data_IF_697422468655
#
_entry.id   IF_697422468655
#
_cell.length_a   1.000
_cell.length_b   1.000
_cell.length_c   1.000
_cell.angle_alpha   90.00
_cell.angle_beta   90.00
_cell.angle_gamma   90.00
#
_symmetry.space_group_name_H-M   'P 1'
#
loop_
_entity.id
_entity.type
_entity.pdbx_description
1 polymer ?
#
# COMPACT_ATOMS: atom_id res chain seq x y z
N UNK A 1 26.31 -14.51 -9.38
CA UNK A 1 26.23 -13.77 -7.84
C UNK A 1 24.89 -13.42 -7.53
N UNK A 2 23.78 -13.15 -6.95
CA UNK A 2 22.19 -12.72 -6.51
C UNK A 2 22.99 -11.28 -6.31
N UNK A 3 22.62 -10.36 -7.02
CA UNK A 3 23.49 -8.99 -6.53
C UNK A 3 22.35 -8.47 -5.72
N UNK A 4 22.60 -8.47 -4.55
CA UNK A 4 22.03 -8.30 -2.98
C UNK A 4 20.90 -6.89 -3.17
N UNK A 5 20.18 -6.53 -3.05
CA UNK A 5 19.07 -4.89 -3.25
C UNK A 5 19.79 -4.13 -1.69
N UNK A 6 20.16 -2.84 -1.98
CA UNK A 6 20.76 -2.24 -0.81
C UNK A 6 20.06 -0.70 -0.92
N UNK A 7 20.24 -0.55 -2.30
CA UNK A 7 20.02 1.10 -2.63
C UNK A 7 18.37 1.23 -3.21
N UNK A 8 17.19 1.39 -2.46
CA UNK A 8 15.79 1.95 -2.50
C UNK A 8 15.47 3.12 -2.98
N UNK A 9 15.16 3.33 -3.68
CA UNK A 9 13.80 4.63 -3.99
C UNK A 9 12.32 4.61 -4.25
N UNK A 10 11.71 5.21 -3.08
CA UNK A 10 10.39 5.45 -2.99
C UNK A 10 10.14 6.43 -3.54
N UNK A 11 9.03 6.86 -4.52
CA UNK A 11 8.32 7.65 -5.54
C UNK A 11 7.04 8.17 -4.15
N UNK A 12 6.80 9.21 -3.36
CA UNK A 12 6.00 9.33 -3.05
C UNK A 12 6.22 8.84 -1.45
N UNK A 13 5.98 10.22 -0.82
CA UNK A 13 6.16 10.02 1.14
C UNK A 13 5.10 9.88 1.76
N UNK A 14 3.90 9.91 1.29
CA UNK A 14 2.89 9.79 1.90
C UNK A 14 2.36 8.69 3.04
N UNK A 15 1.08 8.43 3.51
CA UNK A 15 1.25 7.14 4.08
C UNK A 15 1.64 5.94 3.85
N UNK A 16 1.34 5.30 2.75
CA UNK A 16 2.42 4.17 2.41
C UNK A 16 3.79 4.63 2.70
N UNK A 17 3.96 5.61 1.17
CA UNK A 17 5.56 5.38 1.02
C UNK A 17 6.53 5.50 2.34
N UNK A 18 5.67 6.51 3.11
CA UNK A 18 6.33 6.44 4.56
C UNK A 18 6.95 5.50 4.95
N UNK A 19 5.63 4.53 4.97
CA UNK A 19 5.81 2.99 6.27
C UNK A 19 7.10 2.26 5.32
N UNK A 20 6.92 2.34 3.76
CA UNK A 20 7.80 1.62 3.08
C UNK A 20 8.85 2.03 3.35
N UNK A 21 9.65 3.11 3.18
CA UNK A 21 10.76 3.44 3.87
C UNK A 21 11.07 3.28 5.19
N UNK A 22 10.39 3.75 6.13
CA UNK A 22 10.58 3.45 7.23
C UNK A 22 11.35 1.87 7.47
N UNK A 23 10.46 0.86 6.70
CA UNK A 23 10.72 -0.85 7.05
C UNK A 23 11.94 -0.79 6.10
N UNK A 24 12.45 -0.16 5.05
CA UNK A 24 13.65 -0.94 4.31
C UNK A 24 14.75 0.01 5.30
N UNK A 25 14.81 1.20 5.72
CA UNK A 25 15.79 1.87 6.39
C UNK A 25 16.05 1.46 7.67
N UNK A 26 14.85 0.48 8.06
CA UNK A 26 15.61 0.05 9.32
C UNK A 26 15.77 -1.59 9.34
N UNK A 27 15.25 -1.90 7.92
CA UNK A 27 16.02 -3.37 7.62
C UNK A 27 18.19 -3.05 7.03
N UNK A 28 18.34 -1.90 7.16
CA UNK A 28 20.05 -1.43 7.10
C UNK A 28 19.96 -0.66 5.40
N UNK A 29 19.04 -0.23 4.71
CA UNK A 29 18.93 -0.28 3.41
C UNK A 29 18.89 1.38 3.08
N UNK A 30 19.88 1.85 2.22
CA UNK A 30 20.42 3.35 1.62
C UNK A 30 19.14 3.55 1.15
N UNK A 31 18.40 4.39 1.20
CA UNK A 31 16.57 4.62 0.82
C UNK A 31 16.77 6.01 1.02
N UNK A 32 16.37 6.18 -0.54
CA UNK A 32 15.48 7.75 -1.07
C UNK A 32 14.36 8.05 -1.25
N UNK A 33 13.66 8.70 -0.40
CA UNK A 33 12.17 9.45 -0.90
C UNK A 33 12.01 10.24 -1.80
N UNK A 34 11.59 10.36 -2.72
CA UNK A 34 11.57 11.02 -3.72
C UNK A 34 9.88 11.48 -3.58
N UNK A 35 9.37 13.25 -3.57
CA UNK A 35 8.62 13.78 -3.57
C UNK A 35 8.30 14.48 -4.57
N UNK A 36 6.79 14.77 -4.89
CA UNK A 36 6.60 16.13 -6.15
C UNK A 36 7.22 17.65 -5.67
N UNK A 37 8.02 18.13 -4.66
CA UNK A 37 8.83 19.16 -4.52
C UNK A 37 9.65 19.41 -2.86
N UNK A 38 10.65 20.01 -2.57
CA UNK A 38 11.06 19.98 -1.47
C UNK A 38 10.34 20.08 0.07
N UNK A 39 8.72 21.08 -0.52
CA UNK A 39 7.99 21.02 0.69
C UNK A 39 7.19 19.53 1.01
N UNK A 40 7.21 19.07 -0.03
CA UNK A 40 6.11 17.62 0.49
C UNK A 40 7.42 16.63 0.83
N UNK A 41 8.49 16.56 0.15
CA UNK A 41 9.95 16.13 0.78
C UNK A 41 9.89 16.09 2.17
N UNK A 42 9.76 17.25 2.49
CA UNK A 42 10.37 17.80 4.04
C UNK A 42 8.69 16.93 5.20
N UNK A 43 7.70 17.27 4.71
CA UNK A 43 6.58 16.49 5.09
C UNK A 43 6.94 14.97 5.30
N UNK A 44 7.23 14.32 4.07
CA UNK A 44 7.71 12.86 4.73
C UNK A 44 8.57 12.66 5.45
N UNK A 45 9.49 13.34 5.58
CA UNK A 45 10.70 13.26 6.44
C UNK A 45 10.38 13.03 7.91
N UNK A 46 9.20 14.37 8.03
CA UNK A 46 8.27 14.36 9.48
C UNK A 46 7.61 13.05 9.92
N UNK A 47 6.91 12.71 8.75
CA UNK A 47 5.81 11.45 8.59
C UNK A 47 6.67 10.59 9.37
N UNK A 48 7.96 9.93 9.42
CA UNK A 48 8.86 9.00 9.16
C UNK A 48 9.67 8.95 10.74
N UNK A 49 9.73 10.66 10.85
CA UNK A 49 10.12 10.36 12.01
C UNK A 49 9.40 10.63 13.10
N UNK A 50 8.68 11.03 13.14
CA UNK A 50 7.01 10.95 14.13
C UNK A 50 6.90 9.22 14.59
N UNK A 51 6.80 8.98 13.12
CA UNK A 51 6.60 6.61 13.51
C UNK A 51 7.58 6.25 14.08
N UNK A 52 8.97 6.26 13.91
CA UNK A 52 10.11 6.02 14.57
C UNK A 52 9.90 6.83 15.63
N UNK A 53 10.18 7.86 15.85
CA UNK A 53 9.43 8.47 17.61
C UNK A 53 8.34 7.42 18.41
N UNK A 54 7.40 7.10 17.75
CA UNK A 54 6.39 6.12 18.22
C UNK A 54 6.59 5.08 18.58
N UNK A 55 7.21 4.42 17.42
CA UNK A 55 7.91 2.88 17.84
C UNK A 55 8.76 2.79 19.19
N UNK A 56 9.43 3.82 19.27
CA UNK A 56 10.39 4.14 20.46
C UNK A 56 9.80 4.03 21.39
N UNK A 57 8.68 5.26 22.15
CA UNK A 57 7.95 5.51 22.83
C UNK A 57 7.19 4.08 23.45
N UNK A 58 6.40 3.55 22.20
CA UNK A 58 6.39 1.79 22.93
C UNK A 58 7.04 0.63 23.24
N UNK A 59 8.03 1.03 23.22
CA UNK A 59 9.30 0.09 23.33
C UNK A 59 9.64 -1.23 22.01
N UNK A 60 8.98 -0.46 20.94
CA UNK A 60 8.80 -1.95 19.27
C UNK A 60 10.27 -1.10 19.01
N UNK A 61 11.35 -0.37 19.11
CA UNK A 61 12.53 0.03 18.80
C UNK A 61 13.10 0.65 19.80
N UNK A 62 14.65 0.20 19.56
CA UNK A 62 15.50 1.20 20.52
C UNK A 62 15.85 2.30 19.92
N UNK A 63 16.82 3.79 20.65
CA UNK A 63 16.88 4.64 20.25
C UNK A 63 18.10 4.84 19.28
N UNK A 64 18.87 4.14 19.14
CA UNK A 64 20.31 3.83 18.30
C UNK A 64 19.94 3.25 17.18
N UNK A 65 19.61 2.37 17.34
CA UNK A 65 17.98 2.05 15.70
C UNK A 65 17.59 2.89 15.16
N UNK A 66 16.66 3.55 15.85
CA UNK A 66 15.67 4.80 15.26
C UNK A 66 16.60 5.89 14.60
N UNK A 67 17.89 6.39 15.30
CA UNK A 67 18.79 7.42 14.72
C UNK A 67 19.62 6.41 13.19
N UNK A 68 20.14 5.44 13.48
CA UNK A 68 20.77 4.39 12.74
C UNK A 68 19.58 4.77 11.31
N UNK A 69 18.13 3.97 11.41
CA UNK A 69 17.64 4.23 10.24
C UNK A 69 16.83 5.36 9.79
N UNK A 70 16.97 6.80 10.75
CA UNK A 70 17.18 7.71 9.97
C UNK A 70 18.17 8.42 9.39
N UNK A 71 19.35 7.68 9.55
CA UNK A 71 20.83 8.44 9.20
C UNK A 71 20.34 7.52 7.86
N UNK A 72 20.41 7.07 7.54
CA UNK A 72 20.05 6.04 6.19
C UNK A 72 18.83 6.45 5.30
N UNK A 73 17.95 7.91 5.42
CA UNK A 73 17.22 7.93 4.58
C UNK A 73 17.45 9.69 4.13
N UNK A 74 17.48 9.62 2.53
CA UNK A 74 17.54 10.97 2.40
C UNK A 74 16.01 11.31 1.34
N UNK A 75 15.93 13.11 1.32
CA UNK A 75 14.49 13.19 1.04
C UNK A 75 14.54 14.26 -0.40
N UNK A 76 14.21 14.07 -1.20
CA UNK A 76 14.30 14.83 -1.99
C UNK A 76 12.90 15.38 -3.18
N UNK A 77 13.00 16.15 -3.59
CA UNK A 77 11.92 16.78 -4.96
C UNK A 77 12.26 16.70 -6.31
N UNK A 78 13.57 15.66 -6.55
CA UNK A 78 14.28 15.59 -7.94
C UNK A 78 14.40 13.81 -8.05
N UNK A 79 13.80 13.49 -8.94
CA UNK A 79 13.77 12.44 -9.25
C UNK A 79 14.73 11.99 -9.94
N UNK A 80 15.61 12.89 -10.61
CA UNK A 80 16.99 12.00 -11.12
C UNK A 80 18.04 11.45 -10.13
N UNK A 81 17.86 11.95 -8.42
CA UNK A 81 17.95 12.11 -7.38
C UNK A 81 18.30 9.98 -7.08
N UNK A 82 17.15 9.59 -8.19
CA UNK A 82 17.40 7.84 -7.86
C UNK A 82 17.85 6.90 -8.97
N UNK A 83 18.62 8.01 -9.77
CA UNK A 83 19.38 7.10 -10.72
C UNK A 83 19.80 5.61 -10.67
N UNK A 84 20.68 5.64 -9.40
CA UNK A 84 21.73 4.55 -8.92
C UNK A 84 20.78 3.40 -8.19
N UNK A 85 19.39 4.10 -8.25
CA UNK A 85 19.02 2.77 -7.22
C UNK A 85 18.20 1.92 -8.02
N UNK A 86 18.60 0.26 -7.05
CA UNK A 86 18.65 -1.00 -7.67
C UNK A 86 17.17 -1.76 -7.21
N UNK A 87 15.92 -0.96 -6.54
CA UNK A 87 14.68 -1.30 -6.91
C UNK A 87 14.19 0.56 -6.45
N UNK A 88 13.17 0.72 -6.98
CA UNK A 88 12.34 1.59 -7.07
C UNK A 88 11.14 1.38 -6.86
N UNK A 89 10.37 2.03 -5.35
CA UNK A 89 8.41 1.39 -5.35
C UNK A 89 8.01 2.68 -5.44
N UNK A 90 7.01 2.79 -6.57
CA UNK A 90 5.94 3.83 -7.01
C UNK A 90 4.98 3.35 -5.61
N UNK A 91 4.51 4.37 -4.60
CA UNK A 91 3.98 4.55 -3.61
C UNK A 91 2.85 6.03 -3.69
N UNK A 92 2.63 6.89 -5.29
CA UNK A 92 1.82 8.10 -5.10
C UNK A 92 0.34 7.65 -5.37
N UNK A 93 -0.52 9.26 -5.29
CA UNK A 93 -2.18 9.13 -5.79
C UNK A 93 -2.00 7.48 -6.68
N UNK A 94 -3.38 6.99 -6.64
CA UNK A 94 -4.03 5.93 -7.21
C UNK A 94 -4.49 6.47 -8.56
N UNK A 95 -3.87 7.06 -9.01
CA UNK A 95 -4.25 7.62 -10.67
C UNK A 95 -3.42 6.87 -11.91
N UNK A 96 -3.66 6.64 -13.10
CA UNK A 96 -2.99 5.62 -13.54
C UNK A 96 -2.07 6.36 -14.70
N UNK A 97 -2.49 7.48 -15.11
CA UNK A 97 -2.06 8.52 -15.66
C UNK A 97 -1.13 8.96 -14.78
N UNK A 98 -0.83 9.76 -13.84
CA UNK A 98 0.23 10.02 -12.69
C UNK A 98 1.63 8.97 -12.79
N UNK A 99 0.99 7.63 -12.10
CA UNK A 99 2.29 6.51 -12.63
C UNK A 99 2.30 5.91 -13.98
N UNK A 100 1.61 5.90 -14.68
CA UNK A 100 2.39 5.96 -16.12
C UNK A 100 3.45 6.78 -16.04
N UNK A 101 3.30 8.03 -16.39
CA UNK A 101 4.18 8.90 -16.31
C UNK A 101 5.49 8.92 -15.57
N UNK A 102 5.27 8.41 -14.17
CA UNK A 102 6.40 8.20 -13.11
C UNK A 102 7.21 7.04 -13.46
N UNK A 103 6.83 5.81 -14.56
CA UNK A 103 7.19 5.01 -14.18
C UNK A 103 8.00 4.55 -15.99
N UNK A 104 7.83 5.52 -16.68
CA UNK A 104 8.33 6.44 -17.94
C UNK A 104 9.36 6.82 -17.51
N UNK A 105 9.07 8.07 -16.54
CA UNK A 105 10.56 8.93 -16.50
C UNK A 105 11.88 7.72 -15.43
N UNK A 106 11.31 7.19 -14.76
CA UNK A 106 11.92 6.28 -13.82
C UNK A 106 12.61 5.24 -14.93
N UNK A 107 12.21 4.43 -16.10
CA UNK A 107 12.56 3.75 -16.84
C UNK A 107 13.89 4.50 -17.69
N UNK A 108 14.11 6.21 -17.59
CA UNK A 108 14.93 6.59 -18.26
C UNK A 108 16.48 7.11 -17.07
N UNK A 109 15.50 7.42 -16.19
CA UNK A 109 16.50 7.62 -15.00
C UNK A 109 17.14 6.92 -14.20
N UNK A 110 16.66 5.26 -14.03
CA UNK A 110 17.47 4.38 -13.34
C UNK A 110 18.46 4.05 -14.41
N UNK A 111 20.00 4.11 -14.08
CA UNK A 111 20.99 3.96 -15.03
C UNK A 111 20.89 2.18 -14.99
N UNK A 112 20.88 1.54 -14.07
CA UNK A 112 20.89 0.50 -13.94
C UNK A 112 19.54 -0.36 -14.36
N UNK A 113 20.27 -1.13 -15.68
CA UNK A 113 19.27 -1.96 -16.45
C UNK A 113 18.25 -3.28 -15.75
N UNK A 114 19.49 -3.84 -14.72
CA UNK A 114 18.65 -4.61 -13.57
C UNK A 114 18.12 -4.59 -12.24
N UNK A 115 17.83 -3.01 -12.54
CA UNK A 115 17.12 -2.54 -11.64
C UNK A 115 15.61 -2.50 -11.82
N UNK A 116 14.69 -3.31 -10.33
CA UNK A 116 13.34 -3.20 -10.41
C UNK A 116 12.63 -2.15 -10.33
N UNK A 117 12.02 -2.12 -10.97
CA UNK A 117 10.34 -0.81 -10.82
C UNK A 117 9.13 -1.27 -10.27
N UNK A 118 9.12 -0.97 -8.77
CA UNK A 118 7.64 -1.68 -8.19
C UNK A 118 6.67 -0.86 -8.02
N UNK A 119 5.66 -1.16 -8.15
CA UNK A 119 4.33 -0.31 -7.60
C UNK A 119 3.66 -0.80 -6.39
N UNK A 120 3.53 0.03 -5.42
CA UNK A 120 2.38 -0.34 -4.57
C UNK A 120 0.88 -0.16 -4.42
N UNK A 121 0.47 0.07 -5.89
CA UNK A 121 -0.98 0.58 -6.35
C UNK A 121 -1.42 -1.30 -5.99
N UNK A 122 -3.12 -0.84 -5.73
CA UNK A 122 -4.02 -1.55 -5.05
C UNK A 122 -4.97 -2.48 -5.84
N UNK A 123 -5.09 -1.53 -7.06
CA UNK A 123 -6.16 -1.90 -7.82
C UNK A 123 -5.22 -1.18 -9.89
N UNK A 124 -4.59 -0.98 -10.30
CA UNK A 124 -4.07 -0.53 -11.50
C UNK A 124 -3.34 -2.05 -11.22
N UNK A 125 -3.35 -2.52 -13.41
CA UNK A 125 -3.04 -3.12 -13.53
C UNK A 125 -1.30 -2.85 -13.90
N UNK A 126 -0.82 -4.01 -13.41
CA UNK A 126 0.89 -3.50 -13.55
C UNK A 126 1.76 -4.06 -14.52
N UNK A 127 0.79 -4.76 -15.33
CA UNK A 127 1.25 -4.93 -16.97
C UNK A 127 0.94 -3.59 -17.61
N UNK A 128 0.08 -2.28 -17.22
CA UNK A 128 -0.01 -1.72 -18.12
C UNK A 128 0.86 -0.39 -17.50
N UNK A 129 1.65 -0.30 -16.43
CA UNK A 129 2.78 0.28 -16.00
C UNK A 129 3.81 -0.55 -16.58
N UNK A 130 3.80 -1.29 -16.62
CA UNK A 130 5.51 -1.90 -17.12
C UNK A 130 5.56 -2.14 -18.69
N UNK A 131 4.68 -1.90 -19.60
CA UNK A 131 4.40 -1.32 -21.17
C UNK A 131 4.69 0.17 -21.20
N UNK A 132 4.67 0.77 -20.16
CA UNK A 132 5.46 1.82 -20.12
C UNK A 132 6.66 2.67 -20.33
N UNK A 133 7.25 1.39 -20.15
CA UNK A 133 8.71 0.93 -19.86
C UNK A 133 9.42 0.17 -21.13
N UNK A 134 11.01 0.58 -21.12
CA UNK A 134 12.15 -0.26 -22.11
C UNK A 134 12.39 -2.01 -21.07
N UNK A 135 11.80 -1.97 -20.25
CA UNK A 135 11.96 -3.05 -19.34
C UNK A 135 10.99 -3.60 -18.24
N UNK A 136 9.73 -3.89 -19.04
CA UNK A 136 8.26 -4.48 -18.75
C UNK A 136 8.57 -5.91 -17.88
N UNK A 137 9.35 -6.60 -18.27
CA UNK A 137 9.52 -7.95 -17.65
C UNK A 137 10.72 -7.63 -16.08
N UNK A 138 11.20 -6.30 -16.11
CA UNK A 138 11.79 -6.20 -15.21
C UNK A 138 10.34 -5.24 -13.40
N UNK A 139 9.28 -4.86 -13.69
CA UNK A 139 7.98 -4.22 -13.53
C UNK A 139 7.56 -5.43 -12.58
N UNK A 140 7.12 -5.07 -11.37
CA UNK A 140 6.13 -5.67 -10.58
C UNK A 140 5.36 -5.15 -9.80
N UNK A 141 4.39 -5.37 -8.88
CA UNK A 141 3.58 -5.05 -7.74
C UNK A 141 4.42 -5.97 -6.33
N UNK A 142 4.36 -4.76 -5.42
CA UNK A 142 5.00 -4.59 -4.38
C UNK A 142 3.89 -4.35 -3.36
N UNK A 143 2.27 -4.79 -2.76
CA UNK A 143 1.55 -4.33 -2.83
C UNK A 143 1.61 -4.73 -0.99
N UNK A 144 1.81 -3.16 -0.38
CA UNK A 144 2.19 -3.35 1.26
C UNK A 144 0.55 -2.80 1.83
N UNK A 145 0.53 -3.52 3.21
CA UNK A 145 -0.53 -3.63 3.99
C UNK A 145 -0.50 -2.00 5.11
N UNK A 146 -1.13 -1.58 5.49
CA UNK A 146 -1.31 -0.39 6.47
C UNK A 146 -1.64 -0.63 7.96
N UNK A 147 -0.91 -0.31 8.87
CA UNK A 147 0.39 0.11 8.79
C UNK A 147 1.66 -1.12 8.34
N UNK A 148 2.82 -0.83 7.33
CA UNK A 148 3.75 -0.96 6.79
C UNK A 148 4.62 -1.57 7.94
N UNK A 149 4.97 -0.73 8.43
CA UNK A 149 6.25 -1.41 9.71
C UNK A 149 5.60 -2.23 10.40
N UNK A 150 4.37 -2.55 10.63
CA UNK A 150 3.46 -3.16 12.05
C UNK A 150 3.08 -4.54 11.21
N UNK A 151 2.26 -4.69 9.89
CA UNK A 151 1.84 -5.75 9.05
C UNK A 151 3.05 -6.80 8.15
N UNK A 152 2.89 -7.81 8.62
CA UNK A 152 4.22 -9.31 8.11
C UNK A 152 3.66 -9.02 6.90
N UNK A 153 2.51 -8.49 5.69
CA UNK A 153 2.49 -9.12 4.51
C UNK A 153 2.97 -8.98 3.42
N UNK A 154 3.38 -8.68 2.45
CA UNK A 154 3.55 -8.09 1.08
C UNK A 154 3.26 -9.00 0.19
N UNK A 155 2.27 -8.72 -0.77
CA UNK A 155 1.79 -9.24 -1.94
C UNK A 155 2.58 -8.97 -3.37
N UNK A 156 3.49 -10.11 -3.77
CA UNK A 156 4.24 -9.89 -4.82
C UNK A 156 3.14 -9.86 -5.86
N UNK A 157 3.34 -9.03 -6.83
CA UNK A 157 2.04 -9.19 -8.31
C UNK A 157 2.90 -9.19 -9.47
N UNK A 158 2.72 -10.28 -9.87
CA UNK A 158 3.87 -10.57 -11.45
C UNK A 158 2.84 -10.17 -12.43
N UNK A 159 3.08 -9.64 -13.61
CA UNK A 159 2.29 -9.34 -14.67
C UNK A 159 2.47 -10.50 -15.79
N UNK A 160 2.22 -10.55 -17.20
CA UNK A 160 2.57 -11.67 -17.82
C UNK A 160 3.97 -10.97 -18.41
N UNK A 161 4.73 -9.95 -18.47
CA UNK A 161 6.33 -9.87 -18.56
C UNK A 161 7.43 -10.00 -17.86
N UNK A 162 6.38 -9.92 -16.44
CA UNK A 162 7.59 -9.86 -15.08
C UNK A 162 8.27 -11.50 -14.75
N UNK A 163 9.74 -11.47 -14.91
CA UNK A 163 10.35 -12.29 -14.79
C UNK A 163 10.58 -13.17 -14.25
N UNK A 164 10.69 -14.31 -14.19
CA UNK A 164 11.01 -15.06 -12.82
C UNK A 164 11.81 -14.90 -12.06
N UNK A 165 13.58 -14.03 -12.52
CA UNK A 165 14.55 -13.88 -11.49
C UNK A 165 14.01 -12.72 -11.00
N UNK A 166 12.91 -12.13 -11.83
CA UNK A 166 12.69 -10.44 -10.63
C UNK A 166 11.90 -10.98 -9.69
N UNK A 167 10.80 -11.46 -9.80
CA UNK A 167 9.82 -12.30 -9.22
C UNK A 167 10.32 -13.39 -7.86
N UNK A 168 11.47 -14.05 -8.65
CA UNK A 168 12.49 -14.69 -7.26
C UNK A 168 13.28 -13.50 -6.53
N UNK A 169 13.88 -12.59 -6.51
CA UNK A 169 14.67 -11.26 -6.05
C UNK A 169 13.52 -10.74 -5.32
N UNK A 170 12.48 -10.37 -5.61
CA UNK A 170 11.44 -9.69 -4.76
C UNK A 170 11.33 -10.81 -3.63
N UNK A 171 11.08 -11.92 -4.09
CA UNK A 171 10.51 -12.95 -2.78
C UNK A 171 11.78 -12.55 -1.73
N UNK A 172 13.16 -13.05 -2.08
CA UNK A 172 14.01 -13.22 -1.20
C UNK A 172 14.51 -11.49 -0.33
N UNK A 173 14.08 -10.60 -1.03
CA UNK A 173 14.01 -9.14 -0.74
C UNK A 173 12.65 -9.00 0.77
N UNK A 174 11.74 -9.36 0.34
CA UNK A 174 10.72 -9.14 1.06
C UNK A 174 10.98 -10.01 2.04
N UNK A 175 10.91 -11.41 2.30
CA UNK A 175 11.41 -12.88 2.96
C UNK A 175 12.62 -12.27 3.97
N UNK A 176 13.65 -12.15 3.23
CA UNK A 176 14.99 -12.23 3.76
C UNK A 176 15.81 -10.77 4.04
N UNK A 177 15.17 -9.98 3.55
CA UNK A 177 15.62 -8.59 4.01
C UNK A 177 14.78 -7.90 5.12
N UNK A 178 13.38 -7.76 4.62
CA UNK A 178 12.31 -6.89 5.41
C UNK A 178 11.91 -7.79 6.12
N UNK A 179 12.01 -9.27 6.05
CA UNK A 179 11.30 -9.99 7.65
C UNK A 179 9.76 -10.23 7.29
N UNK A 180 9.00 -10.00 5.92
CA UNK A 180 7.68 -9.99 5.67
C UNK A 180 7.69 -11.31 5.32
N UNK A 181 6.48 -11.90 4.73
CA UNK A 181 5.81 -12.95 4.62
C UNK A 181 5.14 -12.53 3.08
N UNK A 182 6.02 -13.13 1.93
CA UNK A 182 5.75 -12.95 0.47
C UNK A 182 4.63 -13.63 0.32
N UNK A 183 3.41 -13.31 -0.03
CA UNK A 183 2.25 -14.32 -0.88
C UNK A 183 2.06 -13.91 -2.64
N UNK A 184 1.99 -14.11 -3.37
CA UNK A 184 2.42 -14.25 -4.49
C UNK A 184 0.94 -13.99 -5.41
N UNK A 185 0.80 -12.92 -6.23
CA UNK A 185 -0.73 -12.89 -6.99
C UNK A 185 -0.03 -12.49 -9.04
N UNK A 186 -1.74 -12.77 -9.42
CA UNK A 186 -1.55 -12.46 -10.33
C UNK A 186 -1.65 -10.95 -10.91
N UNK A 187 -1.67 -10.36 -11.51
CA UNK A 187 -2.02 -9.22 -12.08
C UNK A 187 -3.43 -9.28 -12.34
N UNK A 188 -4.47 -8.51 -10.97
CA UNK A 188 -5.75 -8.46 -11.40
C UNK A 188 -6.08 -7.64 -10.20
N UNK A 189 -7.30 -7.05 -10.67
CA UNK A 189 -7.91 -5.69 -9.55
C UNK A 189 -7.81 -6.42 -8.02
N UNK A 190 -7.17 -5.89 -6.78
CA UNK A 190 -7.83 -6.59 -5.74
C UNK A 190 -6.60 -7.65 -5.10
N UNK A 191 -5.47 -8.13 -6.22
CA UNK A 191 -5.31 -9.09 -5.56
C UNK A 191 -5.34 -10.33 -5.06
N UNK A 192 -5.14 -10.78 -3.82
CA UNK A 192 -5.23 -11.74 -3.16
C UNK A 192 -6.58 -10.93 -1.90
N UNK A 193 -5.95 -10.14 -0.97
CA UNK A 193 -6.53 -9.83 -0.13
C UNK A 193 -7.55 -8.93 -0.07
N UNK A 194 -7.37 -7.68 -0.93
CA UNK A 194 -8.64 -7.41 -1.52
C UNK A 194 -9.75 -8.18 -2.44
N UNK A 195 -9.56 -8.83 -3.00
CA UNK A 195 -10.53 -9.52 -3.66
C UNK A 195 -11.17 -10.42 -2.68
N UNK A 196 -10.91 -10.75 -1.70
CA UNK A 196 -11.35 -11.56 -0.82
C UNK A 196 -11.83 -10.67 0.31
N UNK A 197 -11.49 -9.56 0.89
CA UNK A 197 -12.02 -8.99 2.13
C UNK A 197 -12.75 -8.04 1.64
N UNK A 198 -13.07 -7.17 0.67
CA UNK A 198 -13.76 -6.26 -0.23
C UNK A 198 -15.28 -6.60 -0.44
N UNK A 199 -15.27 -7.62 -1.31
CA UNK A 199 -16.82 -8.33 -1.17
C UNK A 199 -17.20 -9.18 0.14
N UNK A 200 -16.20 -9.25 0.74
CA UNK A 200 -17.06 -9.69 2.36
C UNK A 200 -17.76 -8.40 3.08
N UNK A 201 -16.82 -7.15 2.78
CA UNK A 201 -16.97 -6.07 3.67
C UNK A 201 -18.88 -5.17 2.93
N UNK A 202 -18.84 -5.20 1.83
CA UNK A 202 -19.79 -4.83 1.01
C UNK A 202 -21.29 -5.46 1.29
N UNK A 203 -20.83 -7.10 1.17
CA UNK A 203 -21.64 -8.32 1.54
C UNK A 203 -22.29 -7.25 3.36
N UNK A 204 -21.86 -7.24 4.29
CA UNK A 204 -22.16 -6.69 5.64
C UNK A 204 -22.97 -5.42 5.26
N UNK A 205 -22.26 -4.13 4.46
CA UNK A 205 -23.08 -3.08 4.08
C UNK A 205 -24.06 -3.25 3.66
N UNK A 206 -24.45 -4.46 3.16
CA UNK A 206 -26.12 -4.45 2.07
C UNK A 206 -26.74 -5.24 3.56
N UNK A 207 -26.12 -5.80 4.05
CA UNK A 207 -27.31 -6.44 5.23
C UNK A 207 -27.42 -5.73 6.14
N UNK A 208 -27.02 -4.27 6.40
CA UNK A 208 -27.15 -3.17 7.40
C UNK A 208 -27.67 -2.36 6.45
N UNK A 209 -27.44 -1.92 5.28
CA UNK A 209 -28.84 -1.35 4.32
C UNK A 209 -30.25 -1.71 4.31
N UNK A 210 -30.55 -3.53 4.01
CA UNK A 210 -31.66 -3.61 4.34
C UNK A 210 -32.41 -3.41 5.32
N UNK A 211 -31.86 -3.00 6.55
CA UNK A 211 -32.14 -3.02 8.23
C UNK A 211 -32.77 -4.76 8.45
N UNK A 212 -31.61 -5.85 8.13
CA UNK A 212 -32.21 -7.10 8.34
C UNK A 212 -31.47 -7.34 10.04
N UNK A 213 -30.17 -6.09 10.00
CA UNK A 213 -29.31 -6.28 11.06
C UNK A 213 -28.70 -5.00 11.46
N UNK A 214 -28.66 -5.01 12.70
CA UNK A 214 -27.95 -3.70 12.76
C UNK A 214 -26.32 -3.89 13.07
N UNK A 215 -25.81 -2.49 12.84
CA UNK A 215 -24.48 -2.75 12.56
C UNK A 215 -23.18 -3.40 13.68
N UNK A 216 -23.81 -2.71 15.07
CA UNK A 216 -23.41 -4.08 16.25
C UNK A 216 -23.27 -5.39 16.03
N UNK A 217 -24.67 -5.63 15.70
CA UNK A 217 -24.97 -7.20 15.41
C UNK A 217 -24.58 -7.88 14.75
N UNK A 218 -23.89 -6.98 13.25
CA UNK A 218 -23.17 -8.10 12.13
C UNK A 218 -22.27 -7.96 12.62
N UNK A 219 -21.24 -7.05 13.12
CA UNK A 219 -20.09 -7.17 13.53
C UNK A 219 -19.89 -7.85 14.75
N UNK A 220 -20.56 -8.49 15.50
CA UNK A 220 -20.25 -8.70 16.90
C UNK A 220 -20.56 -10.43 16.62
N UNK A 221 -21.16 -10.66 15.50
CA UNK A 221 -21.62 -11.99 15.08
C UNK A 221 -20.46 -12.60 14.29
N UNK A 222 -19.57 -11.86 13.42
CA UNK A 222 -17.78 -11.69 12.92
C UNK A 222 -17.41 -12.12 13.93
N UNK A 223 -17.26 -10.79 14.62
CA UNK A 223 -16.40 -11.45 15.89
C UNK A 223 -16.52 -12.76 16.61
N UNK A 224 -17.53 -12.71 17.73
CA UNK A 224 -17.67 -14.37 18.17
C UNK A 224 -18.19 -15.22 17.52
N UNK A 225 -18.68 -15.26 16.28
CA UNK A 225 -19.18 -16.41 15.48
C UNK A 225 -17.93 -17.14 14.42
N UNK A 226 -17.11 -15.85 14.59
CA UNK A 226 -16.11 -16.57 13.20
C UNK A 226 -14.54 -16.19 13.51
N UNK A 227 -14.53 -15.54 14.87
CA UNK A 227 -13.13 -15.33 15.69
C UNK A 227 -12.34 -14.56 15.05
N UNK A 228 -13.18 -13.48 13.99
CA UNK A 228 -12.71 -12.30 13.59
C UNK A 228 -11.78 -11.38 14.53
N UNK A 229 -10.34 -10.62 14.52
CA UNK A 229 -10.69 -9.96 15.66
C UNK A 229 -11.44 -7.96 15.36
N UNK A 230 -12.17 -7.95 14.23
CA UNK A 230 -12.82 -6.81 14.03
C UNK A 230 -14.14 -7.45 13.34
N UNK A 231 -15.04 -6.91 13.64
CA UNK A 231 -16.45 -6.56 12.76
C UNK A 231 -16.15 -6.38 11.48
N UNK A 232 -16.89 -6.45 10.30
CA UNK A 232 -16.70 -5.98 9.10
C UNK A 232 -16.96 -4.48 9.06
N UNK A 233 -18.02 -3.96 9.71
CA UNK A 233 -18.27 -2.52 9.13
C UNK A 233 -17.70 -1.94 10.22
N UNK A 234 -16.84 -2.14 11.46
CA UNK A 234 -15.67 -1.78 11.84
C UNK A 234 -14.81 -1.26 11.19
N UNK A 235 -14.38 -2.79 10.70
CA UNK A 235 -12.95 -2.80 10.08
C UNK A 235 -13.30 -1.41 8.70
N UNK A 236 -14.23 -1.28 7.67
CA UNK A 236 -14.68 -0.83 6.82
C UNK A 236 -14.18 0.83 7.34
N UNK A 237 -14.58 0.81 8.37
CA UNK A 237 -14.67 2.29 8.77
C UNK A 237 -13.37 2.85 9.40
N UNK A 238 -12.28 2.08 10.01
CA UNK A 238 -10.84 1.61 10.20
C UNK A 238 -10.25 1.97 9.23
N UNK A 239 -10.99 1.05 7.72
CA UNK A 239 -10.26 1.20 6.25
C UNK A 239 -10.25 2.76 5.92
N UNK A 240 -11.61 3.48 5.98
CA UNK A 240 -12.08 4.33 5.13
C UNK A 240 -12.84 4.10 4.52
N UNK A 241 -14.13 4.56 4.58
CA UNK A 241 -15.26 4.41 3.59
C UNK A 241 -15.18 4.54 2.40
N UNK A 242 -14.41 5.74 2.08
CA UNK A 242 -14.28 5.92 0.61
C UNK A 242 -12.94 5.00 -0.12
N UNK A 243 -11.89 4.50 1.04
CA UNK A 243 -10.93 3.54 0.46
C UNK A 243 -12.07 2.68 0.34
N UNK A 244 -12.84 2.29 0.84
CA UNK A 244 -13.49 0.80 0.22
C UNK A 244 -14.46 0.76 -0.36
N UNK A 245 -14.67 1.98 -0.91
CA UNK A 245 -15.67 2.63 -2.52
C UNK A 245 -14.71 2.49 -3.05
N UNK A 246 -13.52 3.40 -3.37
CA UNK A 246 -12.66 3.23 -4.50
C UNK A 246 -12.26 1.63 -4.78
N UNK A 247 -11.68 1.03 -4.06
CA UNK A 247 -11.25 -0.66 -4.40
C UNK A 247 -12.19 -1.10 -4.81
N UNK A 248 -13.94 -1.17 -4.30
CA UNK A 248 -15.30 -1.75 -4.74
C UNK A 248 -15.08 -1.16 -6.26
N UNK A 249 -15.08 -0.14 -6.34
CA UNK A 249 -15.71 0.92 -7.84
C UNK A 249 -13.93 0.49 -8.83
N UNK A 250 -13.00 0.01 -8.19
CA UNK A 250 -11.62 -0.49 -9.36
C UNK A 250 -12.27 -2.34 -9.51
N UNK A 251 -12.60 -3.12 -8.45
CA UNK A 251 -13.12 -4.23 -8.87
C UNK A 251 -14.15 -4.82 -9.42
N UNK A 252 -15.17 -3.48 -9.42
CA UNK A 252 -16.21 -3.47 -10.47
C UNK A 252 -15.88 -3.49 -11.56
N UNK A 253 -15.46 -2.56 -11.49
CA UNK A 253 -14.78 -2.20 -13.09
C UNK A 253 -13.76 -2.95 -13.89
N UNK A 254 -12.87 -3.66 -13.75
CA UNK A 254 -12.86 -4.68 -14.48
C UNK A 254 -13.41 -6.16 -14.14
N UNK A 255 -14.30 -6.37 -13.10
CA UNK A 255 -14.95 -7.84 -13.54
C UNK A 255 -16.32 -7.56 -13.84
N UNK A 256 -17.09 -6.35 -13.32
CA UNK A 256 -18.33 -5.86 -14.33
C UNK A 256 -19.28 -6.99 -13.11
N UNK A 257 -18.99 -7.75 -12.14
CA UNK A 257 -20.13 -8.64 -10.94
C UNK A 257 -20.42 -7.64 -10.57
N UNK A 258 -21.90 -8.01 -10.03
CA UNK A 258 -22.41 -7.15 -9.19
C UNK A 258 -22.39 -7.53 -7.56
N UNK A 259 -21.49 -8.46 -7.11
CA UNK A 259 -20.68 -8.37 -5.59
C UNK A 259 -20.01 -7.65 -5.77
N UNK A 260 -19.38 -6.77 -6.04
CA UNK A 260 -18.33 -5.90 -6.23
C UNK A 260 -18.75 -4.46 -6.40
N UNK A 261 -19.90 -4.25 -6.76
CA UNK A 261 -20.50 -3.01 -6.95
C UNK A 261 -21.17 -1.94 -5.21
N UNK A 262 -20.35 -0.93 -5.20
CA UNK A 262 -20.16 -0.87 -4.25
C UNK A 262 -22.03 -0.27 -4.15
N UNK A 263 -22.26 -1.07 -2.60
CA UNK A 263 -24.14 -0.28 -2.46
C UNK A 263 -24.35 1.07 -2.35
N UNK A 264 -25.22 1.58 -2.40
CA UNK A 264 -25.58 2.60 -2.45
C UNK A 264 -25.77 3.39 -1.39
N UNK A 265 -26.13 2.72 0.21
CA UNK A 265 -25.50 2.92 1.25
C UNK A 265 -24.11 3.46 1.39
N UNK A 266 -23.03 2.61 0.94
CA UNK A 266 -21.58 3.20 0.98
C UNK A 266 -21.33 4.78 0.39
N UNK A 267 -22.15 4.44 -1.16
CA UNK A 267 -21.65 5.88 -1.89
C UNK A 267 -22.55 7.29 -1.08
N UNK A 268 -23.56 6.80 -0.17
CA UNK A 268 -24.22 8.01 0.43
C UNK A 268 -23.25 8.35 1.66
N UNK A 269 -23.05 7.61 2.37
CA UNK A 269 -21.87 7.99 3.38
C UNK A 269 -21.00 8.79 3.27
N UNK A 270 -19.83 8.12 2.07
CA UNK A 270 -19.09 8.89 1.03
C UNK A 270 -19.72 10.02 1.09
N UNK A 271 -20.88 10.21 0.13
CA UNK A 271 -21.02 11.82 -0.32
C UNK A 271 -21.28 12.95 1.01
N UNK A 272 -21.85 12.12 2.03
CA UNK A 272 -21.79 12.54 2.96
C UNK A 272 -20.79 13.36 3.99
N UNK A 273 -19.60 12.83 3.92
CA UNK A 273 -18.25 12.97 4.49
C UNK A 273 -18.37 12.00 5.86
N UNK A 274 -19.21 11.10 6.05
CA UNK A 274 -19.33 9.92 6.91
C UNK A 274 -17.91 8.72 6.56
N UNK A 275 -16.65 8.95 6.46
CA UNK A 275 -15.34 8.05 6.19
C UNK A 275 -14.91 7.36 7.16
N UNK A 276 -15.74 6.64 8.17
CA UNK A 276 -15.28 5.72 9.30
C UNK A 276 -14.68 7.07 10.79
N UNK A 277 -13.55 5.75 10.87
CA UNK A 277 -12.79 6.95 12.05
C UNK A 277 -11.89 7.96 11.91
N UNK A 278 -11.55 8.01 10.54
CA UNK A 278 -11.04 9.55 10.56
C UNK A 278 -11.77 10.87 10.38
N UNK A 279 -12.77 10.64 10.18
CA UNK A 279 -13.98 12.01 9.96
C UNK A 279 -14.75 11.62 12.07
N UNK A 280 -14.28 10.73 11.99
CA UNK A 280 -14.94 10.56 13.80
C UNK A 280 -16.68 9.60 13.77
N UNK A 281 -16.79 9.19 12.53
CA UNK A 281 -18.06 8.77 11.87
C UNK A 281 -18.09 8.18 10.70
N UNK A 282 -18.49 6.57 10.37
CA UNK A 282 -19.40 5.97 9.71
C UNK A 282 -20.41 4.99 9.60
N UNK A 283 -20.41 4.00 10.04
CA UNK A 283 -21.22 2.90 10.96
C UNK A 283 -21.13 2.73 11.98
N UNK A 284 -19.85 3.05 12.84
CA UNK A 284 -20.11 3.76 14.18
C UNK A 284 -19.79 5.02 14.83
N UNK A 285 -19.87 5.91 15.86
CA UNK A 285 -19.66 6.69 16.25
C UNK A 285 -18.20 6.85 16.97
N UNK A 286 -17.36 7.60 16.63
CA UNK A 286 -16.18 7.94 17.41
C UNK A 286 -15.65 8.92 17.76
N UNK A 287 -15.66 8.95 18.85
CA UNK A 287 -15.02 9.96 20.17
C UNK A 287 -13.74 11.08 19.42
N UNK A 288 -13.76 12.71 19.47
CA UNK A 288 -12.35 13.23 19.43
C UNK A 288 -11.84 12.84 20.55
N UNK A 289 -10.98 11.87 20.43
CA UNK A 289 -9.81 11.56 21.51
C UNK A 289 -8.50 12.87 20.30
#
# INVERSE_FOLDING_TARGET
>A
MSTSIRRIGIVGGGQMGAGIAEVCARAGLDTVVCEADAATARAARERVAVSLERAVQRGKLDRLSAEDAQARLLFTGDLEDLADRQLVIEAVVENAEAKIEIFTALDKIVEDHEAVLATNTSAIPVMRLGMATGRADRVLGLHFFNPVPVLPLVEIVTSLHTSAEVTSLAQEFVRDTLGKTAIHSQDRAGFVVNALLVPYLLSAVRMAESGFATATDIDDGMVLGCAHPMGPLKLADLIGLDTVAAIADSLYDEFKEPLYAPPPLLQRMVQAGLLGRKTGRGFHMYGRD
#
